data_IF_081137482604
#
_entry.id   IF_081137482604
#
_cell.length_a   1.000
_cell.length_b   1.000
_cell.length_c   1.000
_cell.angle_alpha   90.00
_cell.angle_beta   90.00
_cell.angle_gamma   90.00
#
_symmetry.space_group_name_H-M   'P 1'
#
loop_
_entity.id
_entity.type
_entity.pdbx_description
1 polymer ?
#
# COMPACT_ATOMS: atom_id res chain seq x y z
N UNK A 1 -22.58 -18.16 -7.28
CA UNK A 1 -21.06 -17.64 -7.68
C UNK A 1 -21.49 -17.96 -9.29
N UNK A 2 -21.17 -16.36 -10.16
CA UNK A 2 -21.39 -16.42 -11.19
C UNK A 2 -20.15 -15.85 -11.28
N UNK A 3 -19.26 -15.68 -11.54
CA UNK A 3 -17.76 -15.04 -11.95
C UNK A 3 -17.77 -14.87 -13.45
N UNK A 4 -18.25 -14.90 -13.91
CA UNK A 4 -18.53 -14.39 -15.67
C UNK A 4 -18.76 -12.90 -15.53
N UNK A 5 -18.66 -12.23 -16.49
CA UNK A 5 -18.49 -11.08 -16.67
C UNK A 5 -20.11 -11.23 -18.08
N UNK A 6 -21.12 -11.33 -18.01
CA UNK A 6 -22.05 -11.24 -18.91
C UNK A 6 -21.53 -10.68 -20.51
N UNK A 7 -21.14 -12.01 -21.46
CA UNK A 7 -20.42 -11.97 -22.78
C UNK A 7 -21.30 -10.93 -24.08
N UNK A 8 -21.11 -9.41 -23.70
CA UNK A 8 -21.75 -8.99 -24.26
C UNK A 8 -21.40 -8.20 -25.21
N UNK A 9 -22.47 -7.74 -26.56
CA UNK A 9 -21.71 -7.50 -27.65
C UNK A 9 -20.73 -6.26 -27.17
N UNK A 10 -21.00 -5.71 -26.45
CA UNK A 10 -19.95 -4.75 -26.31
C UNK A 10 -18.44 -5.59 -25.58
N UNK A 11 -18.81 -6.25 -24.95
CA UNK A 11 -17.57 -6.73 -24.43
C UNK A 11 -16.61 -7.24 -25.60
N UNK A 12 -16.97 -8.03 -26.61
CA UNK A 12 -16.33 -8.57 -27.56
C UNK A 12 -16.04 -7.57 -28.59
N UNK A 13 -16.58 -6.83 -28.75
CA UNK A 13 -16.35 -5.53 -29.55
C UNK A 13 -14.92 -4.70 -28.48
N UNK A 14 -14.69 -4.76 -27.75
CA UNK A 14 -13.42 -4.20 -26.64
C UNK A 14 -12.31 -4.99 -27.47
N UNK A 15 -12.63 -6.46 -26.92
CA UNK A 15 -11.73 -7.63 -27.23
C UNK A 15 -11.33 -8.03 -28.37
N UNK A 16 -12.03 -7.45 -29.47
CA UNK A 16 -11.22 -6.92 -30.86
C UNK A 16 -10.96 -5.77 -31.00
N UNK A 17 -11.27 -4.50 -30.44
CA UNK A 17 -10.20 -3.38 -30.34
C UNK A 17 -9.33 -3.79 -29.59
N UNK A 18 -9.05 -4.19 -28.32
CA UNK A 18 -7.77 -4.58 -27.64
C UNK A 18 -6.52 -5.43 -28.58
N UNK A 19 -7.24 -6.33 -29.22
CA UNK A 19 -6.07 -7.63 -30.40
C UNK A 19 -6.05 -6.74 -31.42
N UNK A 20 -6.75 -5.64 -32.07
CA UNK A 20 -6.66 -4.62 -33.03
C UNK A 20 -4.77 -4.07 -33.01
N UNK A 21 -5.15 -3.16 -32.08
CA UNK A 21 -4.32 -2.40 -31.49
C UNK A 21 -2.87 -3.38 -31.09
N UNK A 22 -3.15 -4.23 -30.33
CA UNK A 22 -1.93 -5.57 -29.85
C UNK A 22 -1.16 -5.35 -31.03
N UNK A 23 -1.88 -5.61 -32.50
CA UNK A 23 -1.17 -6.14 -34.07
C UNK A 23 -0.97 -5.34 -34.31
N UNK A 24 -1.02 -3.84 -34.18
CA UNK A 24 -0.47 -2.53 -34.73
C UNK A 24 0.40 -2.19 -33.92
N UNK A 25 0.46 -2.45 -32.66
CA UNK A 25 1.78 -2.15 -32.10
C UNK A 25 2.78 -3.68 -32.12
N UNK A 26 2.67 -4.76 -32.49
CA UNK A 26 3.61 -5.44 -32.58
C UNK A 26 3.95 -5.48 -34.17
N UNK A 27 3.43 -4.47 -34.59
CA UNK A 27 4.03 -4.49 -35.96
C UNK A 27 4.93 -3.04 -36.53
N UNK A 28 4.97 -2.23 -35.06
CA UNK A 28 5.43 -1.06 -35.20
C UNK A 28 6.37 -0.86 -33.47
N UNK A 29 7.38 -1.67 -33.23
CA UNK A 29 7.29 -1.60 -32.21
C UNK A 29 8.94 -0.47 -31.55
N UNK A 30 9.06 0.31 -32.99
CA UNK A 30 10.29 1.27 -32.93
C UNK A 30 9.16 2.38 -32.96
N UNK A 31 8.02 2.51 -33.06
CA UNK A 31 7.50 3.62 -33.24
C UNK A 31 7.20 4.63 -31.59
N UNK A 32 7.24 3.35 -30.94
CA UNK A 32 7.07 3.72 -29.48
C UNK A 32 8.44 3.89 -28.49
N UNK A 33 9.26 3.70 -29.08
CA UNK A 33 10.75 3.20 -28.18
C UNK A 33 11.56 5.02 -28.34
N UNK A 34 11.10 5.67 -28.77
CA UNK A 34 11.55 6.99 -29.11
C UNK A 34 11.19 8.04 -27.87
N UNK A 35 12.09 8.12 -27.35
CA UNK A 35 11.72 8.47 -25.28
C UNK A 35 12.28 10.14 -25.73
N UNK A 36 13.10 10.10 -26.07
CA UNK A 36 13.68 11.73 -26.30
C UNK A 36 12.60 12.51 -26.89
N UNK A 37 10.88 12.25 -27.88
CA UNK A 37 9.91 12.83 -28.34
C UNK A 37 9.35 12.46 -27.58
N UNK A 38 9.16 11.84 -25.82
CA UNK A 38 8.14 11.91 -25.03
C UNK A 38 8.39 13.18 -24.07
N UNK A 39 7.81 14.52 -24.38
CA UNK A 39 7.69 15.54 -23.32
C UNK A 39 6.90 15.15 -22.07
N UNK A 40 7.22 15.37 -20.78
CA UNK A 40 6.58 15.48 -19.80
C UNK A 40 5.08 16.55 -20.03
N UNK A 41 4.03 16.75 -19.69
CA UNK A 41 2.94 17.70 -19.45
C UNK A 41 3.12 18.35 -18.60
N UNK A 42 3.25 19.60 -18.44
CA UNK A 42 3.42 20.70 -17.38
C UNK A 42 2.23 20.91 -16.26
N UNK A 43 0.86 20.00 -16.92
CA UNK A 43 0.28 20.08 -15.81
C UNK A 43 0.10 19.15 -14.42
N UNK A 44 -0.02 20.60 -13.48
CA UNK A 44 -0.17 19.83 -12.09
C UNK A 44 -1.16 19.09 -12.31
N UNK A 45 -0.68 17.74 -11.39
CA UNK A 45 -1.74 17.13 -10.98
C UNK A 45 -2.65 17.71 -9.85
N UNK A 46 -4.14 18.02 -10.02
CA UNK A 46 -4.65 18.26 -9.09
C UNK A 46 -5.78 17.29 -8.54
N UNK A 47 -4.70 15.93 -8.23
CA UNK A 47 -5.55 15.21 -7.10
C UNK A 47 -5.14 15.25 -5.97
N UNK A 48 -5.43 16.26 -5.36
CA UNK A 48 -5.25 16.60 -3.87
C UNK A 48 -6.70 16.50 -3.42
N UNK A 49 -7.15 15.40 -2.59
CA UNK A 49 -8.13 15.52 -2.25
C UNK A 49 -8.74 16.88 -1.11
N UNK A 50 -9.51 17.24 -1.36
CA UNK A 50 -10.32 18.75 -1.12
C UNK A 50 -10.09 18.24 1.21
N UNK A 51 -9.20 19.79 1.90
CA UNK A 51 -8.43 19.15 2.89
C UNK A 51 -10.01 20.04 3.49
N UNK A 52 -11.05 19.17 4.55
CA UNK A 52 -11.92 20.22 5.19
C UNK A 52 -11.37 20.33 6.07
N UNK A 53 -11.37 21.63 6.65
CA UNK A 53 -11.44 22.02 7.83
C UNK A 53 -12.27 21.29 8.56
N UNK A 54 -11.94 20.85 10.04
CA UNK A 54 -12.73 20.22 11.31
C UNK A 54 -12.79 21.61 11.63
N UNK A 55 -14.09 22.29 12.31
CA UNK A 55 -14.02 23.23 13.45
C UNK A 55 -13.85 22.74 14.85
N UNK A 56 -12.77 23.12 15.50
CA UNK A 56 -12.21 23.01 16.68
C UNK A 56 -13.09 22.65 17.68
N UNK A 57 -14.14 23.53 17.39
CA UNK A 57 -15.02 22.59 18.30
C UNK A 57 -15.50 21.29 18.39
N UNK A 58 -15.09 20.70 17.54
CA UNK A 58 -15.19 19.20 17.61
C UNK A 58 -14.00 18.65 17.82
N UNK A 59 -12.98 19.07 18.40
CA UNK A 59 -11.78 18.58 18.61
C UNK A 59 -11.67 18.41 20.15
N UNK A 60 -12.84 19.28 20.84
CA UNK A 60 -12.82 19.41 22.08
C UNK A 60 -13.76 18.22 22.13
N UNK A 61 -14.95 17.57 21.93
CA UNK A 61 -15.46 16.88 22.00
C UNK A 61 -14.86 15.20 21.72
N UNK A 62 -13.95 15.51 21.26
CA UNK A 62 -13.35 14.20 20.96
C UNK A 62 -11.69 14.36 21.88
N UNK A 63 -11.96 15.14 22.75
CA UNK A 63 -10.70 15.00 24.21
C UNK A 63 -11.03 13.19 24.81
N UNK A 64 -11.98 12.27 24.60
CA UNK A 64 -12.89 11.26 24.69
C UNK A 64 -12.16 10.17 23.66
N UNK A 65 -11.46 10.65 22.65
CA UNK A 65 -10.99 9.86 21.76
C UNK A 65 -9.22 10.19 21.50
N UNK A 66 -8.36 10.30 22.64
CA UNK A 66 -7.41 9.81 22.97
C UNK A 66 -7.12 8.33 21.86
N UNK A 67 -6.14 8.62 20.89
CA UNK A 67 -6.14 7.06 20.00
C UNK A 67 -6.53 6.06 20.55
N UNK A 68 -7.69 5.70 20.89
CA UNK A 68 -7.73 4.25 21.53
C UNK A 68 -6.95 3.26 20.74
N UNK A 69 -5.53 3.15 21.17
CA UNK A 69 -4.72 2.17 20.73
C UNK A 69 -4.63 1.06 20.07
N UNK A 70 -5.06 1.32 18.38
CA UNK A 70 -5.49 0.03 17.81
C UNK A 70 -6.50 -0.86 18.34
N UNK A 71 -7.69 -0.50 19.03
CA UNK A 71 -7.67 -1.95 19.31
C UNK A 71 -8.95 -2.37 18.64
N UNK A 72 -8.86 -3.82 18.55
CA UNK A 72 -8.82 -4.56 17.45
C UNK A 72 -10.55 -4.53 17.87
N UNK A 73 -11.11 -4.50 16.61
CA UNK A 73 -12.89 -4.42 17.02
C UNK A 73 -13.53 -5.84 17.50
N UNK A 74 -14.09 -5.43 18.01
CA UNK A 74 -14.84 -6.97 19.12
C UNK A 74 -14.52 -7.05 20.23
N UNK A 75 -13.41 -6.93 20.31
CA UNK A 75 -12.93 -7.00 21.82
C UNK A 75 -13.53 -6.14 23.05
N UNK A 76 -14.32 -6.90 24.43
CA UNK A 76 -14.46 -5.99 25.06
C UNK A 76 -13.52 -4.99 26.44
N UNK A 77 -13.99 -3.74 26.94
CA UNK A 77 -13.00 -3.05 27.86
C UNK A 77 -12.47 -4.28 28.77
N UNK A 78 -11.06 -3.88 29.21
CA UNK A 78 -10.58 -4.91 30.35
C UNK A 78 -10.61 -6.10 29.95
N UNK A 79 -10.77 -6.95 28.89
CA UNK A 79 -10.67 -8.46 28.79
C UNK A 79 -9.23 -8.68 28.28
N UNK A 80 -8.53 -9.47 28.84
CA UNK A 80 -7.15 -10.37 28.77
C UNK A 80 -7.47 -11.55 28.11
N UNK A 81 -6.37 -12.17 26.92
CA UNK A 81 -6.50 -13.37 26.44
C UNK A 81 -6.13 -14.25 27.64
N UNK A 82 -6.78 -15.46 27.54
CA UNK A 82 -6.46 -16.24 27.95
C UNK A 82 -5.14 -16.89 27.75
N UNK A 83 -4.56 -16.94 26.80
CA UNK A 83 -3.30 -17.41 26.59
C UNK A 83 -2.62 -15.81 25.47
N UNK A 84 -1.94 -15.43 26.44
CA UNK A 84 -1.15 -14.06 26.45
C UNK A 84 0.11 -14.57 25.47
N UNK A 85 0.32 -14.16 24.19
CA UNK A 85 1.69 -14.27 23.37
C UNK A 85 2.63 -14.01 24.05
N UNK A 86 3.68 -14.93 24.48
CA UNK A 86 4.77 -14.58 25.23
C UNK A 86 5.63 -13.58 24.01
N UNK A 87 6.37 -12.62 24.14
CA UNK A 87 6.78 -11.91 24.21
C UNK A 87 8.16 -12.02 24.24
N UNK A 88 8.85 -12.15 22.93
CA UNK A 88 10.94 -12.27 23.46
C UNK A 88 11.33 -10.91 23.56
N UNK A 89 11.62 -10.76 25.08
CA UNK A 89 11.96 -9.75 26.03
C UNK A 89 13.53 -9.15 25.09
N UNK A 90 13.57 -7.66 25.00
CA UNK A 90 14.14 -7.24 24.23
C UNK A 90 14.76 -6.55 25.57
N UNK A 91 16.08 -7.13 25.97
CA UNK A 91 16.71 -6.57 27.68
C UNK A 91 17.35 -5.44 27.07
N UNK A 92 16.81 -4.02 27.13
CA UNK A 92 17.05 -2.84 27.15
C UNK A 92 18.09 -2.90 28.47
N UNK A 93 19.29 -2.90 28.49
CA UNK A 93 20.33 -2.55 29.24
C UNK A 93 20.32 -1.06 29.59
N UNK A 94 19.83 -0.68 30.51
CA UNK A 94 19.64 1.15 30.64
C UNK A 94 21.05 1.40 31.12
N UNK A 95 22.08 1.67 30.20
CA UNK A 95 23.00 1.89 30.86
C UNK A 95 22.84 3.92 30.64
N UNK A 96 22.05 4.46 31.90
CA UNK A 96 22.59 5.55 32.40
C UNK A 96 23.28 6.40 31.84
N UNK A 97 23.44 7.06 30.38
CA UNK A 97 24.35 8.06 29.89
C UNK A 97 24.91 7.34 28.12
N UNK A 98 24.01 8.14 27.03
CA UNK A 98 24.00 8.40 26.24
C UNK A 98 23.75 6.60 25.40
N UNK A 99 22.99 7.63 24.13
CA UNK A 99 22.16 7.03 22.62
C UNK A 99 21.79 5.33 22.46
N UNK A 100 20.84 5.44 22.78
CA UNK A 100 19.61 4.01 22.11
C UNK A 100 20.53 3.56 21.09
N UNK A 101 21.48 2.37 21.18
CA UNK A 101 21.58 1.02 20.08
C UNK A 101 20.48 0.03 19.97
N UNK A 102 20.01 0.42 19.30
CA UNK A 102 19.04 -0.78 18.59
C UNK A 102 19.69 -1.82 17.53
N UNK A 103 20.38 -2.91 17.89
CA UNK A 103 20.94 -3.64 17.02
C UNK A 103 19.97 -4.96 16.26
N UNK A 104 19.25 -4.62 15.41
CA UNK A 104 18.94 -5.45 14.40
C UNK A 104 19.88 -6.80 14.16
N UNK A 105 19.41 -7.69 14.39
CA UNK A 105 20.28 -9.10 13.61
C UNK A 105 19.12 -9.55 12.66
N UNK A 106 19.20 -9.25 11.68
CA UNK A 106 18.67 -9.92 10.29
C UNK A 106 19.77 -10.93 9.85
N UNK A 107 19.25 -11.87 9.90
CA UNK A 107 20.07 -13.23 8.60
C UNK A 107 19.95 -13.06 7.72
N UNK A 108 21.05 -13.03 6.79
CA UNK A 108 21.09 -12.60 5.63
C UNK A 108 20.50 -13.79 4.50
N UNK A 109 19.84 -13.48 3.95
CA UNK A 109 19.33 -14.76 2.97
C UNK A 109 19.88 -14.38 1.72
N UNK A 110 21.01 -15.25 1.54
CA UNK A 110 22.05 -15.29 -0.32
C UNK A 110 20.96 -15.44 -0.98
N UNK A 111 21.27 -14.90 -2.33
CA UNK A 111 20.23 -14.98 -3.69
C UNK A 111 21.56 -16.44 -4.22
N UNK A 112 20.93 -17.17 -4.28
CA UNK A 112 21.35 -18.20 -5.20
C UNK A 112 20.58 -18.43 -6.53
N UNK A 113 21.24 -17.72 -7.72
CA UNK A 113 21.37 -17.79 -9.15
C UNK A 113 21.44 -19.00 -9.66
N UNK A 114 20.11 -19.34 -9.69
CA UNK A 114 19.83 -20.78 -10.83
C UNK A 114 19.59 -20.87 -12.06
N UNK A 115 20.55 -20.89 -13.22
CA UNK A 115 21.01 -21.04 -13.92
C UNK A 115 20.39 -22.38 -15.07
N UNK A 116 19.09 -22.64 -15.49
CA UNK A 116 19.27 -23.43 -16.57
C UNK A 116 18.52 -23.01 -17.65
#
# INVERSE_FOLDING_TARGET
MSFLDPRTNDSELEVQRIIHLQNVANRLPDAFIDTKKVTKSHIPTENVPARLEVPEATLTQSKASESQIRRKRGRPLGSKDANPRKRKEHIISINHNANVTTSNVSEEFSFINRTI
#
